data_IF_053273392968
#
_entry.id   IF_053273392968
#
_cell.length_a   1.000
_cell.length_b   1.000
_cell.length_c   1.000
_cell.angle_alpha   90.00
_cell.angle_beta   90.00
_cell.angle_gamma   90.00
#
_symmetry.space_group_name_H-M   'P 1'
#
loop_
_entity.id
_entity.type
_entity.pdbx_description
1 polymer ?
#
# COMPACT_ATOMS: atom_id res chain seq x y z
N UNK A 1 11.68 0.03 16.38
CA UNK A 1 12.49 0.66 14.81
C UNK A 1 11.76 0.97 13.63
N UNK A 2 11.40 1.84 13.53
CA UNK A 2 10.20 2.01 12.25
C UNK A 2 11.18 3.69 11.38
N UNK A 3 12.19 4.00 12.32
CA UNK A 3 12.62 5.41 11.70
C UNK A 3 13.99 4.89 11.01
N UNK A 4 13.80 3.91 10.68
CA UNK A 4 14.61 3.47 9.29
C UNK A 4 16.10 3.18 9.76
N UNK A 5 17.23 3.40 9.03
CA UNK A 5 18.71 2.76 9.83
C UNK A 5 18.96 3.47 10.86
N UNK A 6 18.83 4.59 11.59
CA UNK A 6 19.40 4.97 12.67
C UNK A 6 17.72 5.66 13.36
N UNK A 7 18.28 5.19 14.54
CA UNK A 7 17.11 5.80 16.15
C UNK A 7 17.60 6.86 16.61
N UNK A 8 16.93 7.83 16.01
CA UNK A 8 17.29 9.55 16.34
C UNK A 8 15.80 10.07 17.65
N UNK A 9 15.05 9.06 17.33
CA UNK A 9 14.19 9.93 18.48
C UNK A 9 13.31 8.12 19.22
N UNK A 10 12.71 8.23 20.32
CA UNK A 10 11.56 7.01 20.59
C UNK A 10 10.34 7.66 20.44
N UNK A 11 9.46 7.07 20.56
CA UNK A 11 7.94 7.67 20.78
C UNK A 11 7.52 7.18 22.31
N UNK A 12 8.10 6.19 22.84
CA UNK A 12 8.16 5.91 24.18
C UNK A 12 9.51 6.36 24.96
N UNK A 13 9.36 6.77 26.32
CA UNK A 13 10.77 7.22 27.05
C UNK A 13 10.14 6.63 28.24
N UNK A 14 11.96 6.04 29.08
CA UNK A 14 11.66 5.54 30.35
C UNK A 14 11.87 6.80 31.39
N UNK A 15 11.24 6.72 32.54
CA UNK A 15 11.32 7.17 33.63
C UNK A 15 12.41 7.31 34.16
N UNK A 16 13.14 8.39 35.02
CA UNK A 16 13.97 8.48 35.60
C UNK A 16 14.76 7.04 36.82
N UNK A 17 13.58 6.58 37.20
CA UNK A 17 13.71 5.47 38.06
C UNK A 17 14.04 4.21 37.48
N UNK A 18 13.57 4.30 36.42
CA UNK A 18 13.28 2.84 35.04
C UNK A 18 15.01 3.27 34.75
N UNK A 19 15.56 4.32 34.14
CA UNK A 19 16.83 4.62 33.87
C UNK A 19 18.24 4.04 34.61
N UNK A 20 18.04 4.32 36.28
CA UNK A 20 18.82 3.63 36.84
C UNK A 20 18.69 2.35 36.98
N UNK A 21 17.78 1.30 36.51
CA UNK A 21 17.90 -0.05 36.80
C UNK A 21 18.31 -0.85 35.59
N UNK A 22 18.26 0.18 34.26
CA UNK A 22 18.56 -0.12 32.87
C UNK A 22 19.89 -0.06 32.42
N UNK A 23 20.74 -0.53 31.71
CA UNK A 23 21.57 -0.66 30.99
C UNK A 23 21.66 0.49 29.23
N UNK A 24 21.86 1.32 29.61
CA UNK A 24 21.90 2.32 28.75
C UNK A 24 22.83 1.75 27.29
N UNK A 25 22.20 1.86 26.71
CA UNK A 25 23.03 1.73 24.77
C UNK A 25 23.72 3.16 24.42
N UNK A 26 24.94 3.01 24.09
CA UNK A 26 25.59 3.92 23.46
C UNK A 26 25.41 4.50 22.34
N UNK A 27 25.44 5.79 21.70
CA UNK A 27 25.19 5.74 19.78
C UNK A 27 26.58 5.26 19.72
N UNK A 28 26.31 4.65 18.02
CA UNK A 28 26.76 3.94 17.55
C UNK A 28 26.65 2.17 17.20
N UNK A 29 25.91 1.93 18.56
CA UNK A 29 25.69 0.36 18.47
C UNK A 29 24.40 -0.18 17.62
N UNK A 30 24.64 -1.15 17.23
CA UNK A 30 23.70 -1.81 16.21
C UNK A 30 22.34 -2.94 17.58
N UNK A 31 21.26 -2.33 16.62
CA UNK A 31 20.32 -2.92 17.38
C UNK A 31 19.58 -3.65 16.73
N UNK A 32 19.42 -4.88 17.12
CA UNK A 32 18.36 -5.83 16.30
C UNK A 32 17.08 -6.16 16.81
N UNK A 33 15.39 -6.22 16.21
CA UNK A 33 14.56 -6.48 16.99
C UNK A 33 14.04 -8.07 16.62
N UNK A 34 13.83 -8.79 17.48
CA UNK A 34 13.64 -10.22 17.14
C UNK A 34 12.06 -10.58 18.00
N UNK A 35 11.54 -9.91 18.71
CA UNK A 35 10.26 -10.31 19.35
C UNK A 35 8.81 -10.14 18.04
N UNK A 36 8.27 -8.97 17.61
CA UNK A 36 7.20 -8.38 16.88
C UNK A 36 7.77 -7.43 15.94
N UNK A 37 9.24 -7.19 15.69
CA UNK A 37 9.10 -6.84 14.12
C UNK A 37 10.25 -7.30 13.99
N UNK A 38 10.61 -8.16 13.87
CA UNK A 38 11.51 -9.26 13.42
C UNK A 38 12.33 -9.18 11.95
N UNK A 39 13.16 -8.95 12.68
CA UNK A 39 14.63 -9.03 11.36
C UNK A 39 14.73 -7.15 10.68
N UNK A 40 14.45 -5.85 11.63
CA UNK A 40 14.55 -4.62 11.64
C UNK A 40 16.07 -4.28 12.56
N UNK A 41 17.02 -3.83 12.00
CA UNK A 41 18.25 -3.52 12.18
C UNK A 41 18.68 -2.07 11.96
N UNK A 42 19.11 -1.33 13.07
CA UNK A 42 19.30 -0.36 13.13
C UNK A 42 20.43 0.39 13.62
N UNK A 43 21.02 1.56 13.84
CA UNK A 43 21.99 1.88 14.69
C UNK A 43 21.17 2.84 15.65
N UNK A 44 21.84 3.15 16.41
CA UNK A 44 21.81 4.28 17.95
C UNK A 44 22.11 5.39 18.01
N UNK A 45 21.45 6.46 17.38
CA UNK A 45 22.20 7.46 16.75
C UNK A 45 22.34 8.42 17.90
N UNK A 46 21.22 8.31 19.50
CA UNK A 46 21.71 8.82 20.84
C UNK A 46 21.49 7.65 21.96
N UNK A 47 21.77 8.19 22.80
CA UNK A 47 21.23 7.24 23.68
C UNK A 47 20.35 6.50 24.30
N UNK A 48 20.10 5.94 24.48
CA UNK A 48 18.91 4.97 24.66
C UNK A 48 18.72 3.71 25.52
N UNK A 49 17.47 3.37 25.88
CA UNK A 49 16.97 2.28 26.42
C UNK A 49 16.39 1.55 25.62
N UNK A 50 16.70 -0.41 25.93
CA UNK A 50 16.11 -1.12 24.88
C UNK A 50 15.26 -2.11 25.94
N UNK A 51 13.85 -2.78 25.17
CA UNK A 51 13.55 -3.74 26.19
C UNK A 51 13.91 -5.01 25.69
N UNK A 52 13.28 -5.75 26.10
CA UNK A 52 13.51 -7.22 26.35
C UNK A 52 14.03 -8.15 24.46
N UNK A 53 13.02 -7.27 24.14
CA UNK A 53 12.60 -7.30 22.24
C UNK A 53 13.42 -6.81 21.47
N UNK A 54 14.51 -5.98 22.08
CA UNK A 54 15.69 -5.71 21.20
C UNK A 54 16.62 -5.96 21.31
N UNK A 55 17.44 -6.23 20.55
CA UNK A 55 19.46 -6.99 21.02
C UNK A 55 20.14 -5.84 20.68
N UNK A 56 20.91 -4.90 22.12
CA UNK A 56 22.37 -4.32 21.19
C UNK A 56 23.22 -5.24 21.07
N UNK A 57 24.08 -4.65 19.99
CA UNK A 57 25.04 -5.38 19.56
C UNK A 57 26.54 -4.45 19.55
N UNK A 58 26.70 -4.13 20.46
CA UNK A 58 28.12 -3.17 20.73
C UNK A 58 29.39 -3.84 19.74
N UNK A 59 29.99 -3.67 18.89
CA UNK A 59 31.18 -3.97 18.13
C UNK A 59 32.40 -4.03 19.07
N UNK A 60 33.14 -5.39 18.99
CA UNK A 60 33.97 -5.13 20.25
C UNK A 60 35.19 -5.14 19.24
N UNK A 61 35.49 -5.22 17.81
CA UNK A 61 36.82 -5.31 16.89
C UNK A 61 36.43 -5.06 15.68
N UNK A 62 36.23 -2.73 16.06
CA UNK A 62 36.11 -2.04 15.10
C UNK A 62 37.23 -2.24 13.96
N UNK A 63 38.24 -2.96 14.11
CA UNK A 63 39.33 -2.99 12.79
C UNK A 63 38.77 -4.53 12.02
N UNK A 64 38.19 -5.23 12.28
CA UNK A 64 37.33 -6.13 11.34
C UNK A 64 36.15 -5.79 10.59
N UNK A 65 35.32 -5.13 11.24
CA UNK A 65 33.82 -4.71 10.59
C UNK A 65 33.13 -3.51 10.99
N UNK A 66 32.56 -2.71 10.16
CA UNK A 66 31.84 -1.85 10.55
C UNK A 66 30.24 -1.87 10.80
N UNK A 67 29.79 -0.71 11.32
CA UNK A 67 28.74 -1.09 12.22
C UNK A 67 27.80 -0.99 10.77
N UNK A 68 27.83 -0.28 9.74
CA UNK A 68 27.11 -0.21 8.27
C UNK A 68 27.03 -1.43 7.87
N UNK A 69 28.01 -1.98 7.86
CA UNK A 69 28.38 -3.42 7.04
C UNK A 69 27.70 -4.35 7.93
N UNK A 70 27.73 -4.82 9.03
CA UNK A 70 27.50 -5.12 10.10
C UNK A 70 25.25 -4.91 10.24
N UNK A 71 25.05 -3.70 10.03
CA UNK A 71 23.75 -3.81 9.86
C UNK A 71 23.09 -4.52 8.21
N UNK A 72 23.87 -4.33 7.61
CA UNK A 72 23.44 -5.06 5.95
C UNK A 72 23.49 -6.49 5.74
N UNK A 73 25.25 -6.98 6.85
CA UNK A 73 24.46 -8.20 6.70
C UNK A 73 23.42 -9.15 7.70
N UNK A 74 23.27 -8.52 8.82
CA UNK A 74 22.24 -8.87 9.40
C UNK A 74 20.92 -8.56 8.75
N UNK A 75 20.42 -8.01 8.05
CA UNK A 75 19.60 -7.67 6.83
C UNK A 75 19.32 -8.65 6.56
N UNK A 76 20.32 -9.13 5.99
CA UNK A 76 20.31 -10.62 4.54
C UNK A 76 20.31 -11.74 4.89
N UNK A 77 20.85 -12.01 6.59
CA UNK A 77 20.50 -13.38 6.66
C UNK A 77 19.12 -13.62 7.82
N UNK A 78 18.69 -12.10 8.31
CA UNK A 78 16.95 -12.60 8.42
C UNK A 78 16.14 -12.95 6.83
N UNK A 79 16.55 -11.69 5.95
CA UNK A 79 15.69 -12.22 4.90
C UNK A 79 15.51 -13.45 4.13
N UNK A 80 16.71 -14.06 4.12
CA UNK A 80 17.16 -15.59 3.41
C UNK A 80 16.43 -16.63 4.50
N UNK A 81 16.54 -16.22 6.17
CA UNK A 81 15.67 -17.01 6.77
C UNK A 81 13.95 -17.09 6.73
N UNK A 82 13.36 -16.24 6.38
CA UNK A 82 12.22 -15.89 6.16
C UNK A 82 11.44 -16.18 4.69
N UNK A 83 12.27 -16.79 3.50
CA UNK A 83 11.88 -17.18 2.56
C UNK A 83 11.71 -18.94 2.90
N UNK A 84 11.82 -19.48 4.20
CA UNK A 84 11.25 -20.26 4.68
C UNK A 84 9.88 -20.17 5.73
N UNK A 85 8.86 -20.34 4.75
CA UNK A 85 7.61 -20.46 5.43
C UNK A 85 7.07 -20.40 6.32
N UNK A 86 7.71 -21.26 7.28
CA UNK A 86 7.77 -21.81 8.47
C UNK A 86 7.62 -21.80 9.70
N UNK A 87 8.45 -20.21 9.89
CA UNK A 87 9.22 -20.03 11.08
C UNK A 87 8.13 -18.54 11.69
N UNK A 88 6.72 -18.39 11.36
CA UNK A 88 6.07 -17.19 11.73
C UNK A 88 5.88 -17.42 13.46
N UNK A 89 6.75 -18.01 14.39
CA UNK A 89 6.81 -18.53 15.78
C UNK A 89 8.58 -18.37 16.28
N UNK A 90 9.63 -18.56 15.55
CA UNK A 90 10.52 -18.74 15.70
C UNK A 90 11.23 -17.61 16.22
N UNK A 91 11.16 -17.10 17.79
CA UNK A 91 11.66 -16.28 18.17
C UNK A 91 12.92 -15.99 18.71
N UNK A 92 13.74 -15.35 18.08
CA UNK A 92 15.35 -15.36 18.02
C UNK A 92 15.59 -15.24 19.33
N UNK A 93 16.15 -16.29 19.76
CA UNK A 93 17.25 -16.25 21.53
C UNK A 93 18.72 -15.55 21.19
N UNK A 94 19.14 -15.22 22.46
CA UNK A 94 20.93 -14.87 22.64
C UNK A 94 21.16 -16.31 22.03
N UNK A 95 20.87 -17.83 22.40
CA UNK A 95 21.94 -18.56 21.19
C UNK A 95 22.00 -18.28 20.17
N UNK A 96 20.92 -18.45 19.30
CA UNK A 96 20.54 -18.56 17.99
C UNK A 96 21.23 -17.11 17.35
N UNK A 97 21.08 -16.22 18.07
CA UNK A 97 22.22 -15.15 17.81
C UNK A 97 23.25 -15.53 17.51
N UNK A 98 23.99 -16.11 18.44
CA UNK A 98 25.44 -16.78 18.34
C UNK A 98 25.93 -17.45 16.90
N UNK A 99 24.84 -18.18 16.60
CA UNK A 99 24.76 -18.84 15.26
C UNK A 99 24.98 -18.30 14.30
N UNK A 100 24.73 -17.16 14.18
CA UNK A 100 24.60 -17.17 12.90
C UNK A 100 25.92 -16.34 12.09
N UNK A 101 26.49 -16.70 11.19
CA UNK A 101 27.51 -16.70 10.13
C UNK A 101 27.26 -15.29 9.52
N UNK A 102 28.05 -14.47 9.05
CA UNK A 102 28.11 -13.29 8.42
C UNK A 102 29.28 -13.40 7.26
N UNK A 103 29.46 -13.03 6.04
CA UNK A 103 31.05 -12.80 5.93
C UNK A 103 31.63 -11.45 6.46
N UNK A 104 33.25 -11.83 6.31
CA UNK A 104 33.87 -10.67 6.87
C UNK A 104 34.77 -10.48 5.87
N UNK A 105 34.85 -9.54 4.63
CA UNK A 105 35.73 -9.07 4.13
C UNK A 105 36.59 -8.12 4.28
N UNK A 106 37.10 -7.37 3.77
CA UNK A 106 38.32 -6.06 4.29
C UNK A 106 37.69 -5.04 4.59
N UNK A 107 37.86 -4.11 5.48
CA UNK A 107 37.15 -3.18 5.64
C UNK A 107 36.71 -2.28 3.95
N UNK A 108 37.91 -1.83 3.38
CA UNK A 108 37.75 -1.30 1.98
C UNK A 108 36.94 -2.01 1.35
N UNK A 109 36.85 -3.39 1.32
CA UNK A 109 35.34 -3.95 0.49
C UNK A 109 33.92 -3.99 1.14
N UNK A 110 33.90 -3.93 2.79
CA UNK A 110 33.03 -3.58 3.26
C UNK A 110 32.36 -2.25 2.74
N UNK A 111 33.21 -1.42 2.99
CA UNK A 111 32.81 0.17 3.00
C UNK A 111 32.20 0.10 0.97
N UNK A 112 32.79 -0.66 0.32
CA UNK A 112 32.51 -0.71 -0.87
C UNK A 112 30.90 -1.26 -1.15
N UNK A 113 30.60 -2.55 -0.18
CA UNK A 113 29.74 -3.00 -0.66
C UNK A 113 28.58 -1.87 -0.26
N UNK A 114 28.73 -1.75 1.69
CA UNK A 114 27.57 -0.83 2.11
C UNK A 114 27.21 0.28 0.73
N UNK A 115 28.53 1.20 0.56
CA UNK A 115 28.43 2.56 -0.46
C UNK A 115 26.97 2.32 -1.86
N UNK A 116 27.50 0.49 -2.36
CA UNK A 116 26.36 0.12 -3.40
C UNK A 116 25.23 -0.08 -3.37
N UNK A 117 25.11 -0.76 -1.70
CA UNK A 117 23.87 -1.25 -1.58
C UNK A 117 23.03 -0.35 -1.15
N UNK A 118 23.76 1.02 -0.25
CA UNK A 118 22.61 2.57 0.10
C UNK A 118 22.62 3.46 -1.47
N UNK A 119 23.11 3.16 -2.14
CA UNK A 119 23.03 3.60 -3.56
C UNK A 119 21.80 3.29 -4.03
N UNK A 120 21.72 1.67 -4.28
CA UNK A 120 20.55 1.47 -4.32
C UNK A 120 19.21 1.46 -3.73
N UNK A 121 19.42 1.54 -2.51
CA UNK A 121 18.46 1.62 -1.45
C UNK A 121 17.85 3.05 -1.43
N UNK A 122 18.78 3.66 -1.96
CA UNK A 122 18.30 5.77 -2.14
C UNK A 122 17.70 5.78 -3.50
N UNK A 123 17.90 5.09 -4.52
CA UNK A 123 16.99 5.42 -5.56
C UNK A 123 15.86 4.82 -5.95
N UNK A 124 15.30 3.24 -5.25
CA UNK A 124 14.40 3.01 -4.59
C UNK A 124 13.71 4.04 -3.60
N UNK A 125 13.95 4.49 -2.86
CA UNK A 125 12.99 5.29 -1.83
C UNK A 125 12.87 6.82 -2.42
N UNK A 126 13.77 6.72 -3.34
CA UNK A 126 13.52 8.34 -4.12
C UNK A 126 12.13 8.28 -5.23
N UNK A 127 11.87 6.72 -5.79
CA UNK A 127 11.25 6.34 -6.23
C UNK A 127 9.79 6.27 -5.90
N UNK A 128 9.77 5.79 -4.14
CA UNK A 128 8.42 5.64 -3.75
C UNK A 128 8.38 7.04 -3.28
N UNK A 129 8.83 7.72 -2.80
CA UNK A 129 8.39 9.07 -2.84
C UNK A 129 7.70 9.90 -3.91
N UNK A 130 8.36 9.45 -5.38
CA UNK A 130 7.66 10.07 -6.53
C UNK A 130 6.08 9.21 -6.40
N UNK A 131 6.25 8.03 -6.38
CA UNK A 131 4.90 7.35 -6.43
C UNK A 131 3.60 8.09 -5.57
N UNK A 132 4.31 8.49 -4.47
CA UNK A 132 3.25 8.67 -3.25
C UNK A 132 2.98 10.39 -3.42
N UNK A 133 3.79 11.06 -4.72
CA UNK A 133 3.99 12.72 -4.88
C UNK A 133 2.24 12.22 -6.25
N UNK A 134 2.46 10.97 -6.79
CA UNK A 134 1.52 11.40 -7.90
C UNK A 134 0.69 10.91 -7.26
N UNK A 135 0.06 10.03 -6.49
CA UNK A 135 -1.58 9.91 -5.60
C UNK A 135 -2.01 11.70 -4.79
N UNK A 136 -0.94 12.37 -4.57
CA UNK A 136 -1.04 13.78 -4.15
C UNK A 136 -2.14 14.77 -5.11
N UNK A 137 -1.26 13.92 -6.34
CA UNK A 137 -1.64 15.19 -7.99
C UNK A 137 -3.25 15.17 -8.03
N UNK A 138 -3.70 14.10 -7.72
CA UNK A 138 -5.17 13.73 -8.46
C UNK A 138 -6.11 14.70 -7.67
N UNK A 139 -5.94 14.86 -6.17
CA UNK A 139 -6.71 15.38 -5.39
C UNK A 139 -5.89 16.81 -5.63
N UNK A 140 -4.77 17.14 -5.57
CA UNK A 140 -4.42 19.01 -5.95
C UNK A 140 -5.04 19.06 -7.18
N UNK A 141 -5.35 18.41 -8.37
CA UNK A 141 -5.69 19.01 -9.96
C UNK A 141 -7.24 19.41 -9.64
N UNK A 142 -8.18 17.96 -8.38
CA UNK A 142 -9.58 18.34 -8.47
C UNK A 142 -9.76 19.43 -7.81
N UNK A 143 -9.22 19.92 -6.46
CA UNK A 143 -9.31 20.94 -5.89
C UNK A 143 -8.51 22.26 -6.67
N UNK A 144 -7.78 22.52 -7.52
CA UNK A 144 -7.49 23.76 -8.23
C UNK A 144 -8.47 23.45 -9.77
N UNK A 145 -8.86 22.67 -9.49
CA UNK A 145 -10.53 23.27 -10.95
C UNK A 145 -11.73 22.94 -10.29
N UNK A 146 -11.97 22.63 -8.96
CA UNK A 146 -13.63 22.34 -8.31
C UNK A 146 -13.72 22.99 -7.38
N UNK A 147 -12.69 23.15 -6.49
CA UNK A 147 -13.03 23.32 -5.54
C UNK A 147 -13.12 25.06 -5.19
N UNK A 148 -13.77 25.32 -3.99
CA UNK A 148 -14.37 26.88 -4.57
C UNK A 148 -14.96 27.33 -5.18
N UNK A 149 -15.45 27.16 -6.53
CA UNK A 149 -16.18 27.51 -7.43
C UNK A 149 -17.49 26.41 -7.49
N UNK A 150 -18.50 27.64 -7.90
CA UNK A 150 -19.73 27.38 -7.48
C UNK A 150 -20.89 27.01 -8.40
N UNK A 151 -20.78 25.13 -8.96
CA UNK A 151 -21.59 25.05 -9.72
C UNK A 151 -22.98 24.64 -9.19
N UNK A 152 -24.23 24.42 -10.49
CA UNK A 152 -25.36 23.94 -9.87
C UNK A 152 -25.43 22.49 -9.28
N UNK A 153 -25.97 22.34 -8.17
CA UNK A 153 -25.75 20.98 -7.87
C UNK A 153 -27.03 20.35 -8.57
N UNK A 154 -27.05 18.88 -8.89
CA UNK A 154 -28.20 17.93 -8.91
C UNK A 154 -28.16 16.40 -8.24
N UNK A 155 -28.87 15.20 -7.99
CA UNK A 155 -29.11 14.20 -7.70
C UNK A 155 -28.33 13.67 -8.71
N UNK A 156 -26.95 12.84 -7.63
CA UNK A 156 -26.30 11.87 -8.61
C UNK A 156 -27.30 10.64 -9.49
N UNK A 157 -28.76 10.37 -8.94
CA UNK A 157 -29.13 9.46 -9.59
C UNK A 157 -29.91 9.95 -10.89
N UNK A 158 -30.00 11.13 -10.72
CA UNK A 158 -30.30 11.88 -12.39
C UNK A 158 -29.00 11.96 -12.85
N UNK A 159 -28.05 11.39 -13.30
CA UNK A 159 -27.42 11.36 -14.30
C UNK A 159 -26.80 9.72 -14.16
N UNK A 160 -27.17 9.02 -13.51
CA UNK A 160 -26.84 7.55 -13.37
C UNK A 160 -27.76 6.60 -14.42
N UNK A 161 -27.24 6.00 -15.84
CA UNK A 161 -28.05 5.89 -16.94
C UNK A 161 -28.14 4.44 -16.72
N UNK A 162 -27.14 3.43 -15.75
CA UNK A 162 -27.32 2.44 -15.58
C UNK A 162 -26.55 2.12 -13.94
N UNK A 163 -27.36 1.54 -13.69
CA UNK A 163 -26.49 0.45 -12.08
C UNK A 163 -27.01 -0.98 -12.32
N UNK A 164 -25.73 -2.10 -11.23
CA UNK A 164 -25.94 -3.11 -11.27
C UNK A 164 -25.42 -3.55 -10.22
N UNK A 165 -25.83 -4.25 -9.32
CA UNK A 165 -25.16 -4.91 -8.60
C UNK A 165 -24.47 -6.13 -9.14
N UNK A 166 -23.39 -6.69 -8.81
CA UNK A 166 -22.39 -7.93 -9.34
C UNK A 166 -23.21 -9.19 -9.21
N UNK A 167 -22.84 -9.99 -9.70
CA UNK A 167 -22.74 -11.57 -9.32
C UNK A 167 -22.51 -12.00 -8.08
N UNK A 168 -23.19 -12.86 -7.39
CA UNK A 168 -22.98 -13.69 -6.15
C UNK A 168 -22.63 -14.93 -6.41
N UNK A 169 -21.36 -15.12 -5.85
CA UNK A 169 -20.44 -16.10 -6.35
C UNK A 169 -19.44 -16.35 -4.71
N UNK A 170 -19.97 -18.14 -3.94
CA UNK A 170 -19.31 -18.11 -3.00
C UNK A 170 -17.73 -18.78 -2.80
N UNK A 171 -17.07 -18.71 -1.64
CA UNK A 171 -15.70 -18.89 -1.32
C UNK A 171 -15.50 -20.43 -2.43
N UNK A 172 -16.62 -21.75 -2.23
CA UNK A 172 -16.21 -22.81 -2.80
C UNK A 172 -16.40 -22.25 -4.56
N UNK A 173 -17.00 -21.74 -5.09
CA UNK A 173 -17.09 -21.25 -6.86
C UNK A 173 -16.41 -20.19 -6.88
N UNK A 174 -15.14 -19.99 -6.42
CA UNK A 174 -13.63 -19.36 -6.62
C UNK A 174 -12.84 -19.99 -6.57
N UNK A 175 -11.66 -19.92 -8.10
CA UNK A 175 -10.99 -20.38 -7.97
C UNK A 175 -9.62 -20.18 -9.28
N UNK A 176 -8.33 -20.44 -9.48
CA UNK A 176 -7.76 -19.66 -10.40
C UNK A 176 -8.04 -20.79 -12.17
N UNK A 177 -8.46 -22.14 -11.72
CA UNK A 177 -8.94 -22.86 -12.57
C UNK A 177 -10.16 -22.15 -13.65
N UNK A 178 -11.01 -21.04 -13.25
CA UNK A 178 -12.11 -20.93 -13.24
C UNK A 178 -12.35 -20.03 -14.50
N UNK A 179 -12.97 -19.97 -15.44
CA UNK A 179 -12.78 -18.99 -16.77
C UNK A 179 -12.99 -17.91 -16.80
N UNK A 180 -13.79 -17.45 -15.99
CA UNK A 180 -13.89 -15.48 -16.06
C UNK A 180 -13.25 -14.99 -15.08
N UNK A 181 -12.76 -13.79 -14.66
CA UNK A 181 -11.78 -12.99 -13.52
C UNK A 181 -13.23 -11.86 -12.39
N UNK A 182 -12.94 -12.31 -11.76
CA UNK A 182 -13.81 -11.77 -10.65
C UNK A 182 -13.44 -11.09 -9.77
N UNK A 183 -13.94 -9.11 -9.89
CA UNK A 183 -13.31 -8.31 -9.29
C UNK A 183 -14.24 -8.15 -7.78
N UNK A 184 -13.60 -8.50 -6.56
CA UNK A 184 -14.27 -8.44 -5.52
C UNK A 184 -13.94 -6.66 -4.72
N UNK A 185 -14.55 -6.74 -3.63
CA UNK A 185 -14.73 -4.99 -2.53
C UNK A 185 -13.35 -4.84 -1.97
N UNK A 186 -12.43 -6.29 -1.80
CA UNK A 186 -11.06 -5.81 -1.45
C UNK A 186 -9.89 -5.92 -2.45
N UNK A 187 -10.69 -5.71 -3.59
CA UNK A 187 -9.52 -5.41 -5.02
C UNK A 187 -9.38 -3.49 -4.81
N UNK A 188 -10.67 -2.99 -4.16
CA UNK A 188 -11.04 -1.23 -3.84
C UNK A 188 -10.21 -1.32 -2.96
N UNK A 189 -8.77 -0.53 -2.87
CA UNK A 189 -7.69 -0.10 -2.51
C UNK A 189 -8.35 1.15 -1.42
N UNK A 190 -7.49 0.81 -0.28
CA UNK A 190 -8.36 2.35 0.71
C UNK A 190 -8.28 3.97 0.06
N UNK A 191 -7.40 4.14 -0.92
CA UNK A 191 -6.88 5.01 -1.63
C UNK A 191 -7.86 5.27 -2.90
N UNK A 192 -8.85 4.40 -3.25
CA UNK A 192 -9.74 4.57 -4.09
C UNK A 192 -9.10 3.29 -5.68
N UNK A 193 -8.22 3.10 -5.26
CA UNK A 193 -7.23 2.69 -6.70
C UNK A 193 -8.15 1.20 -6.89
N UNK A 194 -7.83 0.09 -7.73
CA UNK A 194 -8.24 -1.45 -8.14
C UNK A 194 -6.88 -1.82 -7.96
N UNK A 195 -6.78 -2.97 -7.29
CA UNK A 195 -5.58 -3.76 -7.36
C UNK A 195 -6.04 -4.74 -7.85
N UNK A 196 -5.83 -4.96 -9.13
CA UNK A 196 -6.19 -6.19 -9.94
C UNK A 196 -5.01 -7.61 -10.04
N UNK A 197 -3.68 -7.81 -9.23
CA UNK A 197 -3.05 -8.11 -8.76
C UNK A 197 -2.87 -9.89 -8.62
N UNK A 198 -4.34 -10.14 -7.60
CA UNK A 198 -4.93 -10.74 -6.70
C UNK A 198 -6.01 -11.24 -7.44
N UNK A 199 -6.73 -10.86 -8.51
CA UNK A 199 -8.39 -11.39 -8.57
C UNK A 199 -8.46 -12.64 -8.75
N UNK A 200 -9.63 -13.03 -8.11
CA UNK A 200 -10.16 -14.36 -8.53
C UNK A 200 -11.03 -14.69 -9.37
N UNK A 201 -11.16 -16.21 -9.95
CA UNK A 201 -11.86 -16.39 -11.54
C UNK A 201 -13.19 -17.36 -10.91
N UNK A 202 -14.77 -17.00 -11.31
CA UNK A 202 -15.34 -17.63 -11.55
C UNK A 202 -15.81 -18.09 -13.14
N UNK A 203 -16.91 -19.06 -12.90
CA UNK A 203 -17.70 -19.55 -13.95
C UNK A 203 -18.78 -18.90 -13.93
N UNK A 204 -19.54 -18.33 -15.02
CA UNK A 204 -20.64 -18.10 -15.32
C UNK A 204 -21.54 -18.09 -16.70
N UNK A 205 -22.68 -18.33 -17.49
CA UNK A 205 -23.37 -18.51 -18.31
C UNK A 205 -23.06 -17.14 -19.40
N UNK A 206 -23.28 -17.50 -20.27
CA UNK A 206 -22.90 -15.90 -21.07
C UNK A 206 -24.14 -15.09 -21.11
N UNK A 207 -24.96 -15.38 -20.77
CA UNK A 207 -26.26 -14.17 -19.96
C UNK A 207 -25.69 -13.26 -18.87
N UNK A 208 -24.96 -14.26 -18.10
CA UNK A 208 -24.62 -13.58 -16.61
C UNK A 208 -22.88 -12.42 -17.31
N UNK A 209 -22.45 -13.13 -18.45
CA UNK A 209 -21.48 -12.33 -18.49
C UNK A 209 -21.78 -11.26 -19.22
N UNK A 210 -22.80 -11.24 -20.20
CA UNK A 210 -22.99 -10.28 -20.99
C UNK A 210 -23.90 -9.14 -20.01
N UNK A 211 -24.43 -9.80 -18.83
CA UNK A 211 -25.48 -8.54 -17.94
C UNK A 211 -24.37 -8.11 -16.43
N UNK A 212 -23.13 -8.81 -16.54
CA UNK A 212 -22.47 -8.21 -15.09
C UNK A 212 -21.24 -8.27 -15.68
N UNK A 213 -20.46 -8.07 -17.18
CA UNK A 213 -19.28 -7.16 -17.65
C UNK A 213 -19.16 -6.19 -17.43
N UNK A 214 -18.56 -5.90 -16.85
CA UNK A 214 -17.40 -4.29 -16.46
C UNK A 214 -16.65 -3.80 -18.07
N UNK A 215 -17.05 -2.76 -18.53
CA UNK A 215 -16.24 -2.20 -19.48
C UNK A 215 -15.18 -0.25 -18.97
N UNK A 216 -14.66 -0.16 -19.84
CA UNK A 216 -13.86 1.18 -19.38
C UNK A 216 -14.09 2.56 -19.21
N UNK A 217 -14.59 3.00 -18.03
CA UNK A 217 -14.69 3.82 -17.23
C UNK A 217 -16.55 3.28 -16.66
N UNK A 218 -16.23 2.32 -16.46
CA UNK A 218 -17.19 1.82 -15.41
C UNK A 218 -16.87 1.86 -14.11
N UNK A 219 -17.60 2.92 -13.40
CA UNK A 219 -17.06 3.14 -12.11
C UNK A 219 -18.22 2.37 -11.15
N UNK A 220 -16.83 1.51 -9.98
CA UNK A 220 -17.20 0.43 -8.83
C UNK A 220 -17.71 1.67 -8.07
N UNK A 221 -18.43 1.00 -6.57
CA UNK A 221 -18.94 1.43 -5.72
C UNK A 221 -19.46 0.45 -4.69
N UNK A 222 -18.53 0.20 -3.60
CA UNK A 222 -18.66 -0.71 -2.37
C UNK A 222 -19.49 -0.32 -1.86
N UNK A 223 -20.90 -1.55 -2.03
CA UNK A 223 -22.37 -1.28 -1.63
C UNK A 223 -22.49 -1.73 0.11
N UNK A 224 -21.11 -2.71 0.78
CA UNK A 224 -21.57 -3.34 1.26
C UNK A 224 -20.10 -3.90 2.30
N UNK A 225 -19.77 -2.97 3.82
CA UNK A 225 -18.17 -3.67 4.18
C UNK A 225 -19.05 -3.15 5.59
N UNK A 226 -17.39 -3.04 6.21
CA UNK A 226 -17.07 -2.33 7.72
C UNK A 226 -17.95 -0.92 7.24
N UNK A 227 -17.93 -0.36 8.17
CA UNK A 227 -18.16 1.41 7.93
C UNK A 227 -17.06 2.36 7.79
N UNK A 228 -15.73 2.26 7.70
CA UNK A 228 -14.44 2.66 7.35
C UNK A 228 -14.58 2.09 6.14
N UNK A 229 -15.11 1.30 5.67
CA UNK A 229 -14.88 0.66 3.64
C UNK A 229 -16.11 0.78 3.27
N UNK A 230 -17.62 0.85 3.77
CA UNK A 230 -18.34 0.97 2.72
C UNK A 230 -18.46 2.47 1.95
N UNK A 231 -18.80 2.17 1.03
CA UNK A 231 -18.52 3.81 0.19
C UNK A 231 -17.24 4.20 -0.93
N UNK A 232 -16.26 3.02 -0.43
CA UNK A 232 -15.02 3.28 -1.57
C UNK A 232 -15.37 2.56 -2.80
N UNK A 233 -15.06 3.79 -3.83
CA UNK A 233 -15.06 3.62 -5.07
C UNK A 233 -13.46 4.08 -6.17
N UNK A 234 -14.08 3.32 -6.85
CA UNK A 234 -12.84 3.25 -7.96
C UNK A 234 -13.48 2.90 -9.73
N UNK A 235 -12.87 4.06 -10.30
CA UNK A 235 -13.00 3.75 -11.73
C UNK A 235 -12.20 2.72 -12.60
N UNK A 236 -12.86 1.81 -12.89
CA UNK A 236 -12.68 0.38 -14.00
C UNK A 236 -11.74 1.15 -15.10
N UNK A 237 -10.52 0.43 -15.40
CA UNK A 237 -10.03 0.22 -16.84
C UNK A 237 -9.23 -0.48 -17.28
N UNK A 238 -10.17 -1.13 -17.88
CA UNK A 238 -9.35 -2.49 -19.01
C UNK A 238 -10.68 -3.33 -19.63
N UNK A 239 -10.29 -4.56 -19.96
CA UNK A 239 -10.95 -5.39 -20.63
C UNK A 239 -12.36 -5.92 -20.10
N UNK A 240 -13.20 -6.89 -19.96
CA UNK A 240 -14.38 -7.42 -19.81
C UNK A 240 -14.02 -7.57 -18.83
N UNK A 241 -14.58 -7.60 -17.33
CA UNK A 241 -14.39 -8.67 -16.25
C UNK A 241 -15.47 -8.40 -15.64
N UNK A 242 -15.92 -9.85 -14.61
CA UNK A 242 -17.10 -9.81 -13.51
C UNK A 242 -16.77 -9.44 -12.45
N UNK A 243 -17.71 -8.86 -11.31
CA UNK A 243 -17.81 -8.50 -9.96
C UNK A 243 -18.94 -8.81 -9.07
N UNK A 244 -18.21 -8.61 -8.35
CA UNK A 244 -18.92 -9.51 -7.17
C UNK A 244 -20.46 -8.18 -6.26
N UNK A 245 -21.15 -8.75 -5.81
CA UNK A 245 -22.68 -8.55 -5.46
C UNK A 245 -22.17 -7.89 -4.32
N UNK A 246 -20.87 -7.43 -3.81
CA UNK A 246 -20.79 -6.02 -2.50
C UNK A 246 -20.11 -5.23 -3.71
N UNK A 247 -20.04 -4.83 -4.89
CA UNK A 247 -19.71 -3.87 -5.44
C UNK A 247 -21.11 -3.59 -6.37
N UNK A 248 -21.42 -2.50 -6.91
CA UNK A 248 -22.18 -1.82 -7.57
C UNK A 248 -21.87 -1.14 -8.84
N UNK A 249 -21.97 -1.80 -9.53
CA UNK A 249 -21.44 -0.99 -11.26
C UNK A 249 -22.63 0.67 -11.65
N UNK A 250 -21.98 1.52 -12.30
CA UNK A 250 -22.49 2.61 -12.32
C UNK A 250 -21.71 3.33 -13.52
N UNK A 251 -23.30 3.55 -14.36
CA UNK A 251 -22.85 4.07 -15.57
C UNK A 251 -23.25 5.57 -15.45
N UNK A 252 -22.51 6.37 -16.55
CA UNK A 252 -23.36 8.13 -16.40
C UNK A 252 -23.27 8.55 -17.98
N UNK A 253 -24.33 9.18 -17.89
CA UNK A 253 -24.81 9.99 -18.95
C UNK A 253 -23.99 10.86 -19.60
N UNK A 254 -22.60 11.20 -19.44
CA UNK A 254 -21.65 11.90 -20.30
C UNK A 254 -21.69 13.11 -19.59
N UNK A 255 -22.75 13.91 -19.22
CA UNK A 255 -23.14 15.35 -18.49
C UNK A 255 -21.59 15.43 -17.32
N UNK A 256 -21.52 14.05 -16.36
CA UNK A 256 -20.70 13.39 -15.53
C UNK A 256 -20.12 12.07 -15.64
N UNK A 257 -18.73 12.55 -15.99
CA UNK A 257 -17.53 11.76 -16.02
C UNK A 257 -17.72 11.15 -14.72
N UNK A 258 -16.95 9.54 -14.68
CA UNK A 258 -16.69 8.71 -13.99
C UNK A 258 -15.56 9.23 -13.32
N UNK A 259 -14.43 9.51 -13.83
CA UNK A 259 -12.91 10.28 -13.19
C UNK A 259 -13.84 11.51 -12.14
N UNK A 260 -14.86 12.17 -12.85
CA UNK A 260 -14.74 13.67 -11.78
C UNK A 260 -15.25 13.17 -10.61
N UNK A 261 -16.54 11.91 -10.60
CA UNK A 261 -17.80 11.78 -9.58
C UNK A 261 -16.63 10.85 -8.90
N UNK A 262 -15.96 9.74 -9.16
CA UNK A 262 -14.89 8.94 -8.20
C UNK A 262 -14.40 10.14 -7.60
N UNK A 263 -13.59 11.07 -8.14
CA UNK A 263 -12.85 12.44 -7.19
C UNK A 263 -13.48 13.09 -6.53
N UNK A 264 -14.58 13.23 -6.40
CA UNK A 264 -15.97 14.00 -5.81
C UNK A 264 -16.54 13.25 -4.46
N UNK A 265 -16.78 12.04 -4.73
CA UNK A 265 -17.08 11.41 -3.45
C UNK A 265 -15.94 11.20 -2.78
N UNK A 266 -14.49 11.29 -3.09
CA UNK A 266 -13.75 10.98 -2.19
C UNK A 266 -13.07 12.16 -1.65
N UNK A 267 -13.85 13.44 -1.83
CA UNK A 267 -13.61 15.12 -0.98
C UNK A 267 -14.38 14.93 -0.17
N UNK A 268 -14.14 15.86 0.42
CA UNK A 268 -14.25 16.38 2.13
C UNK A 268 -16.45 16.19 1.97
N UNK A 269 -17.02 17.11 1.04
CA UNK A 269 -17.91 16.86 1.32
C UNK A 269 -18.92 15.80 0.40
N UNK A 270 -18.06 15.12 -0.43
CA UNK A 270 -18.75 13.52 -0.86
C UNK A 270 -18.64 12.84 0.42
N UNK A 271 -17.44 12.79 0.96
CA UNK A 271 -17.42 11.91 2.02
C UNK A 271 -18.37 11.82 3.46
N UNK A 272 -18.86 13.55 3.48
CA UNK A 272 -19.68 13.65 4.68
C UNK A 272 -20.87 13.18 4.24
N UNK A 273 -21.33 13.46 2.81
CA UNK A 273 -22.88 12.65 2.19
C UNK A 273 -22.61 11.27 2.09
N UNK A 274 -21.90 10.60 1.93
CA UNK A 274 -21.64 9.18 2.05
C UNK A 274 -22.05 8.32 3.42
N UNK A 275 -21.39 9.47 4.43
CA UNK A 275 -21.29 9.21 5.48
C UNK A 275 -22.70 8.77 6.48
N UNK A 276 -23.50 10.14 5.63
CA UNK A 276 -24.75 10.30 6.17
C UNK A 276 -26.03 9.41 6.20
N UNK A 277 -25.45 8.55 4.79
CA UNK A 277 -26.35 7.63 4.28
C UNK A 277 -25.84 6.17 4.40
N UNK A 278 -24.54 5.95 5.38
CA UNK A 278 -24.22 4.59 5.70
C UNK A 278 -25.46 4.20 6.59
N UNK A 279 -26.40 2.82 6.73
CA UNK A 279 -27.25 2.06 7.23
C UNK A 279 -26.58 0.50 7.76
N UNK A 280 -26.68 0.27 8.84
CA UNK A 280 -26.13 -0.65 9.57
C UNK A 280 -25.81 -0.98 10.86
N UNK A 281 -25.58 -2.34 10.72
CA UNK A 281 -25.61 -3.00 12.15
C UNK A 281 -23.98 -2.46 13.08
N UNK A 282 -23.67 -2.87 14.49
CA UNK A 282 -22.07 -3.00 14.93
C UNK A 282 -21.03 -3.31 13.61
N UNK A 283 -21.08 -4.40 12.74
CA UNK A 283 -20.11 -4.92 12.10
C UNK A 283 -20.36 -4.86 10.36
N UNK A 284 -21.36 -4.67 9.95
CA UNK A 284 -21.82 -4.00 8.71
C UNK A 284 -22.78 -3.06 8.17
N UNK A 285 -21.98 -2.41 7.62
CA UNK A 285 -22.75 -1.38 6.92
C UNK A 285 -23.00 -1.60 5.60
N UNK A 286 -24.05 -0.51 5.07
CA UNK A 286 -24.82 -0.82 3.40
C UNK A 286 -24.68 1.21 3.17
N UNK A 287 -24.54 1.41 1.69
CA UNK A 287 -25.12 2.44 1.07
C UNK A 287 -25.85 1.79 -0.05
N UNK A 288 -27.06 1.79 0.31
CA UNK A 288 -28.37 1.39 -1.24
C UNK A 288 -28.38 2.35 -2.04
N UNK A 289 -28.67 1.67 -3.32
CA UNK A 289 -28.15 2.45 -4.55
C UNK A 289 -29.84 3.17 -4.38
N UNK A 290 -30.96 3.58 -4.16
CA UNK A 290 -31.68 4.72 -3.74
C UNK A 290 -31.07 5.36 -2.66
N UNK A 291 -30.09 5.09 -1.95
CA UNK A 291 -29.88 6.37 -0.80
C UNK A 291 -28.38 6.70 -1.64
N UNK A 292 -27.82 6.35 -2.35
CA UNK A 292 -26.89 6.82 -3.16
C UNK A 292 -27.39 8.10 -4.30
N UNK A 293 -28.51 7.77 -4.80
CA UNK A 293 -29.06 8.62 -5.49
C UNK A 293 -29.22 9.82 -5.42
N UNK A 294 -29.14 9.96 -3.97
CA UNK A 294 -29.88 10.99 -3.65
C UNK A 294 -28.83 12.29 -3.31
N UNK A 295 -27.96 11.87 -3.42
CA UNK A 295 -26.73 12.49 -3.17
C UNK A 295 -26.09 13.85 -3.81
N UNK A 296 -25.87 14.47 -3.27
CA UNK A 296 -25.73 16.02 -4.06
C UNK A 296 -24.66 16.18 -4.77
N UNK A 297 -24.59 16.35 -6.19
CA UNK A 297 -22.94 16.31 -6.87
C UNK A 297 -22.89 17.45 -8.13
N UNK A 298 -21.70 18.75 -7.55
CA UNK A 298 -21.69 19.63 -8.66
C UNK A 298 -21.64 19.48 -9.61
N UNK A 299 -22.00 20.07 -10.93
CA UNK A 299 -22.09 19.48 -12.30
C UNK A 299 -21.44 20.88 -12.94
N UNK A 300 -20.24 20.42 -13.11
CA UNK A 300 -19.26 21.48 -13.50
C UNK A 300 -19.05 21.21 -15.24
N UNK A 301 -19.07 22.05 -16.13
CA UNK A 301 -18.90 22.44 -17.60
C UNK A 301 -17.58 20.87 -18.04
N UNK A 302 -18.92 20.26 -19.01
CA UNK A 302 -18.15 18.74 -19.49
C UNK A 302 -16.09 18.71 -19.48
N UNK A 303 -15.95 20.67 -20.66
CA UNK A 303 -15.06 20.59 -20.95
C UNK A 303 -13.91 20.15 -19.59
N UNK A 304 -14.32 21.20 -18.34
CA UNK A 304 -13.52 20.60 -17.13
C UNK A 304 -13.12 19.84 -16.76
N UNK A 305 -14.30 18.60 -17.14
CA UNK A 305 -14.07 17.09 -16.54
C UNK A 305 -13.28 16.24 -17.09
N UNK A 306 -13.43 16.67 -18.59
CA UNK A 306 -12.41 16.12 -19.64
C UNK A 306 -10.73 16.35 -19.41
N UNK A 307 -10.96 17.72 -19.14
CA UNK A 307 -9.68 17.78 -18.89
C UNK A 307 -8.76 17.42 -17.69
N UNK A 308 -9.83 17.00 -16.12
CA UNK A 308 -9.17 16.35 -15.44
C UNK A 308 -9.25 14.80 -16.18
N UNK A 309 -10.08 14.09 -16.46
CA UNK A 309 -9.68 12.70 -16.79
C UNK A 309 -8.79 12.74 -17.69
N UNK A 310 -8.38 13.27 -18.67
CA UNK A 310 -6.98 13.55 -19.37
C UNK A 310 -5.88 13.61 -18.51
N UNK A 311 -5.95 14.41 -17.52
CA UNK A 311 -4.94 14.65 -16.01
C UNK A 311 -4.49 12.79 -15.60
N UNK A 312 -6.06 12.97 -14.91
CA UNK A 312 -5.86 11.62 -14.31
C UNK A 312 -5.08 10.24 -14.96
N UNK A 313 -5.69 10.16 -16.36
CA UNK A 313 -4.53 8.88 -17.03
C UNK A 313 -3.58 9.22 -17.26
N UNK A 314 -3.40 10.24 -17.62
CA UNK A 314 -1.52 10.27 -17.67
C UNK A 314 -1.21 10.51 -16.38
N UNK A 315 -1.09 10.59 -15.17
CA UNK A 315 -0.99 9.95 -13.67
C UNK A 315 -1.20 8.63 -13.32
N UNK A 316 -2.49 7.74 -14.43
CA UNK A 316 -2.49 6.30 -14.11
C UNK A 316 -1.10 5.67 -14.47
N UNK A 317 -0.93 6.23 -16.71
CA UNK A 317 -0.04 5.76 -16.92
C UNK A 317 1.53 5.92 -16.26
N UNK A 318 1.96 7.50 -15.86
CA UNK A 318 3.00 7.32 -14.90
C UNK A 318 3.20 6.43 -13.98
N UNK A 319 2.18 5.78 -12.94
CA UNK A 319 2.09 5.43 -12.15
C UNK A 319 2.49 3.87 -12.55
N UNK A 320 2.09 3.53 -13.42
CA UNK A 320 1.94 2.30 -13.60
C UNK A 320 3.96 1.72 -14.54
N UNK A 321 3.86 3.03 -15.13
CA UNK A 321 5.38 2.80 -15.98
C UNK A 321 6.39 2.71 -14.58
N UNK A 322 6.42 3.43 -13.34
CA UNK A 322 7.00 3.32 -12.06
C UNK A 322 6.78 2.46 -11.28
N UNK A 323 5.96 1.70 -11.18
CA UNK A 323 5.16 1.00 -10.42
C UNK A 323 6.26 -0.63 -10.97
N UNK A 324 6.51 -0.74 -12.66
CA UNK A 324 7.28 -1.95 -13.16
C UNK A 324 8.59 -1.02 -12.60
N UNK A 325 9.16 0.01 -13.17
CA UNK A 325 10.28 0.18 -12.74
C UNK A 325 11.06 -0.07 -11.34
N UNK A 326 9.89 0.06 -10.22
CA UNK A 326 10.49 -0.36 -8.98
C UNK A 326 10.56 -1.71 -8.82
N UNK A 327 9.35 -2.63 -9.27
CA UNK A 327 9.85 -3.85 -9.46
C UNK A 327 11.23 -4.73 -10.00
N UNK A 328 11.24 -3.97 -11.11
CA UNK A 328 13.15 -4.16 -11.13
C UNK A 328 14.12 -3.97 -10.38
N UNK A 329 13.83 -2.67 -9.71
CA UNK A 329 14.67 -2.17 -8.85
C UNK A 329 14.96 -3.20 -7.60
N UNK A 330 13.57 -3.61 -6.83
CA UNK A 330 13.61 -4.54 -6.22
C UNK A 330 14.33 -6.08 -6.17
N UNK A 331 13.89 -6.43 -7.37
CA UNK A 331 14.85 -7.71 -8.22
C UNK A 331 16.22 -7.45 -8.09
N UNK A 332 16.83 -6.13 -8.77
CA UNK A 332 18.33 -6.08 -8.79
C UNK A 332 19.06 -5.72 -7.17
N UNK A 333 17.85 -5.19 -6.63
CA UNK A 333 18.72 -4.86 -5.08
C UNK A 333 18.83 -6.08 -4.38
N UNK A 334 17.77 -7.13 -4.61
CA UNK A 334 17.97 -7.94 -3.97
C UNK A 334 19.27 -8.85 -4.78
N UNK A 335 19.26 -9.29 -5.72
CA UNK A 335 20.53 -10.03 -6.81
C UNK A 335 22.00 -8.99 -6.20
N UNK A 336 21.58 -7.95 -5.80
CA UNK A 336 23.11 -7.07 -5.48
C UNK A 336 23.42 -7.44 -4.38
N UNK A 337 22.55 -7.82 -2.99
CA UNK A 337 22.38 -8.12 -2.01
C UNK A 337 23.38 -9.68 -1.77
N UNK A 338 22.30 -10.44 -2.87
CA UNK A 338 22.86 -11.63 -2.69
C UNK A 338 24.13 -12.29 -3.30
N UNK A 339 25.16 -11.31 -4.19
CA UNK A 339 26.55 -11.08 -5.03
C UNK A 339 27.28 -10.50 -3.42
N UNK A 340 26.85 -9.73 -3.09
CA UNK A 340 27.81 -8.75 -2.07
C UNK A 340 27.99 -9.96 -1.01
N UNK A 341 27.38 -10.56 -0.33
CA UNK A 341 27.24 -11.62 0.74
C UNK A 341 28.17 -12.65 0.21
N UNK A 342 28.36 -13.03 -1.29
CA UNK A 342 28.55 -14.23 -1.57
C UNK A 342 30.58 -13.82 -1.94
N UNK A 343 30.70 -12.16 -2.37
CA UNK A 343 31.92 -11.48 -2.49
C UNK A 343 32.09 -11.76 -4.55
N UNK A 344 31.39 -11.85 -5.23
CA UNK A 344 30.52 -12.23 -6.38
C UNK A 344 30.33 -10.51 -7.26
N UNK A 345 30.28 -9.30 -6.23
CA UNK A 345 30.54 -7.75 -6.44
C UNK A 345 31.90 -7.15 -7.51
#
# INVERSE_FOLDING_TARGET
MNQGPQITRTKEQITASGAAGGRQVTPGTVLLSFKLSIGKVAKAAIPLYTNEAIAALPIKRRDLITEDFLIAALGQAELSRNSNRAAMGATLNKAKLKEIRIPLPSLPEQRRIVAILDQADTLRTKRRKVLAQIDALASATFDFLFAGKNFQSSNLGDHMVDQQIGVDRRAAEQGSARQHDYIRMDAITREGRLDLRSIKRVDASEAEVEKYSLTDGDLLFNTRNSRELVGKTAVYRGSSRLYNNNLMRIRFDGELLPDYVHRYLWSTDGQKQLDARKSGTTSVFAIYARSLATLQIPVPPESLQQSFSKSIARYEEMRSRLSCQMALDDALFASLQFRAFRGEL
#
